data_IF_446607929978
#
_entry.id   IF_446607929978
#
_cell.length_a   1.000
_cell.length_b   1.000
_cell.length_c   1.000
_cell.angle_alpha   90.00
_cell.angle_beta   90.00
_cell.angle_gamma   90.00
#
_symmetry.space_group_name_H-M   'P 1'
#
loop_
_entity.id
_entity.type
_entity.pdbx_description
1 polymer ?
#
# COMPACT_ATOMS: atom_id res chain seq x y z
N UNK A 1 -12.49 36.25 -4.50
CA UNK A 1 -12.28 35.06 -5.39
C UNK A 1 -11.78 33.12 -5.44
N UNK A 2 -12.51 32.90 -5.84
CA UNK A 2 -12.65 31.54 -5.18
C UNK A 2 -11.12 30.48 -5.79
N UNK A 3 -10.34 30.66 -4.50
CA UNK A 3 -9.20 29.99 -4.90
C UNK A 3 -9.26 28.66 -5.27
N UNK A 4 -9.41 28.27 -6.60
CA UNK A 4 -8.59 26.71 -6.87
C UNK A 4 -7.60 26.37 -6.94
N UNK A 5 -7.65 24.71 -6.04
CA UNK A 5 -6.59 23.80 -6.01
C UNK A 5 -5.47 23.46 -6.96
N UNK A 6 -4.28 24.25 -7.24
CA UNK A 6 -3.68 23.93 -7.62
C UNK A 6 -3.17 22.78 -8.64
N UNK A 7 -2.83 22.69 -9.95
CA UNK A 7 -2.85 21.20 -10.89
C UNK A 7 -1.44 20.16 -9.67
N UNK A 8 -0.67 21.19 -8.83
CA UNK A 8 0.40 20.27 -8.42
C UNK A 8 0.12 19.63 -7.52
N UNK A 9 -1.15 20.46 -6.17
CA UNK A 9 -1.89 19.57 -5.45
C UNK A 9 -2.41 18.89 -5.67
N UNK A 10 -3.64 18.58 -7.17
CA UNK A 10 -3.93 17.98 -7.42
C UNK A 10 -3.25 16.28 -7.91
N UNK A 11 -2.56 16.71 -8.39
CA UNK A 11 -1.27 15.28 -8.65
C UNK A 11 -0.86 15.08 -7.07
N UNK A 12 -0.45 15.43 -6.13
CA UNK A 12 -0.29 15.14 -5.34
C UNK A 12 -0.91 14.33 -4.52
N UNK A 13 -2.23 14.88 -4.59
CA UNK A 13 -3.46 13.80 -4.50
C UNK A 13 -3.73 12.21 -5.34
N UNK A 14 -3.95 12.80 -6.28
CA UNK A 14 -4.01 11.96 -7.12
C UNK A 14 -2.76 10.58 -6.72
N UNK A 15 -1.18 11.23 -6.72
CA UNK A 15 -0.23 10.02 -6.50
C UNK A 15 -0.59 9.11 -5.39
N UNK A 16 -0.59 10.08 -4.24
CA UNK A 16 -0.86 9.81 -2.96
C UNK A 16 -2.26 8.64 -2.81
N UNK A 17 -3.21 8.58 -3.15
CA UNK A 17 -4.68 7.72 -3.82
C UNK A 17 -4.03 6.69 -4.35
N UNK A 18 -3.74 6.59 -5.41
CA UNK A 18 -3.26 5.80 -6.40
C UNK A 18 -1.89 4.56 -5.81
N UNK A 19 -0.85 4.91 -5.06
CA UNK A 19 0.03 4.65 -4.48
C UNK A 19 -0.41 3.96 -3.20
N UNK A 20 -0.89 4.50 -2.33
CA UNK A 20 -1.37 3.80 -1.20
C UNK A 20 -2.71 3.11 -1.08
N UNK A 21 -3.85 3.62 -1.94
CA UNK A 21 -4.76 2.80 -2.22
C UNK A 21 -4.94 1.70 -2.85
N UNK A 22 -4.31 1.38 -3.93
CA UNK A 22 -4.29 0.42 -4.75
C UNK A 22 -2.80 -0.21 -4.80
N UNK A 23 -1.70 0.46 -4.83
CA UNK A 23 -0.03 -0.48 -4.98
C UNK A 23 0.44 -0.58 -3.70
N UNK A 24 0.11 0.12 -2.42
CA UNK A 24 0.38 -0.72 -1.19
C UNK A 24 -0.46 -1.83 -0.70
N UNK A 25 -1.35 -1.76 -0.84
CA UNK A 25 -2.87 -2.44 -0.31
C UNK A 25 -2.22 -3.73 -1.04
N UNK A 26 -2.21 -3.78 -2.32
CA UNK A 26 -1.88 -5.12 -3.31
C UNK A 26 -0.75 -5.44 -3.12
N UNK A 27 0.43 -4.73 -2.84
CA UNK A 27 1.89 -5.35 -2.58
C UNK A 27 1.86 -5.66 -1.20
N UNK A 28 1.13 -5.25 -0.37
CA UNK A 28 0.91 -6.04 1.32
C UNK A 28 0.37 -7.43 1.36
N UNK A 29 -0.46 -7.38 0.22
CA UNK A 29 -1.69 -8.52 0.76
C UNK A 29 -0.52 -9.63 0.14
N UNK A 30 0.07 -9.27 -1.06
CA UNK A 30 0.67 -10.26 -1.63
C UNK A 30 2.07 -10.54 -0.79
N UNK A 31 2.79 -9.76 -0.08
CA UNK A 31 3.75 -10.23 0.82
C UNK A 31 3.33 -11.01 2.14
N UNK A 32 1.96 -10.95 2.34
CA UNK A 32 2.10 -11.40 3.17
C UNK A 32 1.57 -12.68 3.32
N UNK A 33 0.31 -13.20 2.46
CA UNK A 33 -0.42 -14.11 1.96
C UNK A 33 -0.15 -15.18 0.94
N UNK A 34 0.83 -14.83 -0.36
CA UNK A 34 1.13 -15.62 -1.40
C UNK A 34 2.65 -16.17 -1.68
N UNK A 35 3.46 -16.22 -0.31
CA UNK A 35 4.28 -17.07 -0.21
C UNK A 35 4.03 -18.71 -0.55
N UNK A 36 3.12 -19.09 -0.41
CA UNK A 36 2.72 -20.49 -0.95
C UNK A 36 1.78 -20.98 -1.29
N UNK A 37 1.43 -19.61 -2.54
CA UNK A 37 0.37 -19.73 -3.24
C UNK A 37 1.02 -20.05 -4.90
N UNK A 38 1.73 -19.95 -5.43
CA UNK A 38 2.26 -20.07 -6.44
C UNK A 38 3.83 -20.97 -6.36
N UNK A 39 3.73 -21.86 -5.62
CA UNK A 39 4.92 -22.52 -5.71
C UNK A 39 5.50 -23.23 -6.71
N UNK A 40 6.94 -23.25 -6.61
CA UNK A 40 7.96 -23.88 -7.69
C UNK A 40 7.30 -23.06 -8.95
N UNK A 41 6.88 -21.87 -9.02
CA UNK A 41 6.53 -20.93 -10.46
C UNK A 41 7.51 -19.83 -10.15
N UNK A 42 7.92 -18.93 -10.68
CA UNK A 42 9.76 -18.40 -11.09
C UNK A 42 9.49 -17.14 -12.06
N UNK A 43 9.60 -16.00 -11.88
CA UNK A 43 9.65 -14.87 -13.27
C UNK A 43 11.07 -14.47 -12.54
N UNK A 44 11.94 -14.80 -13.53
CA UNK A 44 13.49 -13.91 -13.87
C UNK A 44 14.09 -14.30 -12.45
N UNK A 45 13.90 -16.04 -12.29
CA UNK A 45 14.53 -16.35 -11.35
C UNK A 45 14.28 -16.09 -9.94
N UNK A 46 13.45 -15.00 -9.36
CA UNK A 46 12.66 -14.85 -8.14
C UNK A 46 11.24 -15.22 -8.42
N UNK A 47 10.69 -15.71 -7.06
CA UNK A 47 9.18 -16.00 -6.75
C UNK A 47 8.07 -15.40 -7.06
N UNK A 48 7.11 -15.67 -7.89
CA UNK A 48 6.07 -14.69 -8.33
C UNK A 48 5.55 -13.91 -7.55
N UNK A 49 5.31 -13.92 -6.04
CA UNK A 49 4.79 -13.16 -4.99
C UNK A 49 6.10 -12.10 -4.77
N UNK A 50 7.19 -12.31 -4.52
CA UNK A 50 8.54 -11.30 -4.51
C UNK A 50 7.89 -10.92 -5.68
N UNK A 51 8.26 -11.10 -6.92
CA UNK A 51 7.99 -10.25 -8.23
C UNK A 51 7.11 -9.31 -8.14
N UNK A 52 5.69 -9.85 -7.90
CA UNK A 52 4.65 -8.88 -7.98
C UNK A 52 4.59 -8.04 -6.63
N UNK A 53 5.05 -8.17 -5.43
CA UNK A 53 5.19 -7.68 -4.20
C UNK A 53 6.77 -6.82 -4.64
N UNK A 54 7.38 -6.55 -5.24
CA UNK A 54 8.34 -5.91 -5.42
C UNK A 54 7.75 -4.62 -6.57
N UNK A 55 7.19 -5.33 -7.71
CA UNK A 55 6.22 -4.45 -8.42
C UNK A 55 5.76 -3.54 -8.03
N UNK A 56 4.67 -3.62 -7.22
CA UNK A 56 3.82 -3.20 -6.66
C UNK A 56 4.32 -1.71 -5.93
N UNK A 57 5.35 -2.76 -5.03
CA UNK A 57 5.55 -1.25 -3.79
C UNK A 57 6.95 -0.60 -4.93
N UNK A 58 7.11 -0.92 -5.63
CA UNK A 58 8.48 -0.03 -6.92
C UNK A 58 7.55 1.07 -7.18
N UNK A 59 6.10 0.75 -7.55
CA UNK A 59 5.15 1.82 -8.13
C UNK A 59 4.61 2.84 -6.66
N UNK A 60 4.68 1.93 -5.83
CA UNK A 60 4.14 3.06 -4.52
C UNK A 60 4.79 4.18 -4.68
N UNK A 61 6.41 3.52 -4.35
CA UNK A 61 7.21 4.41 -3.54
C UNK A 61 7.69 5.45 -4.72
N UNK A 62 7.72 5.44 -5.85
CA UNK A 62 8.21 6.28 -6.87
C UNK A 62 7.17 7.26 -7.07
N UNK A 63 5.83 6.93 -7.10
CA UNK A 63 4.22 7.54 -7.18
C UNK A 63 4.75 8.38 -5.73
N UNK A 64 5.00 7.96 -4.70
CA UNK A 64 4.79 8.55 -3.40
C UNK A 64 6.17 9.84 -3.37
N UNK A 65 7.72 9.27 -4.05
CA UNK A 65 8.35 10.38 -3.97
C UNK A 65 7.57 11.49 -5.11
N UNK A 66 7.20 11.24 -6.23
CA UNK A 66 6.90 12.24 -7.02
C UNK A 66 5.94 12.89 -6.60
N UNK A 67 4.84 12.88 -5.81
CA UNK A 67 3.79 13.45 -4.86
C UNK A 67 4.60 14.19 -4.01
N UNK A 68 5.71 13.98 -3.15
CA UNK A 68 6.21 14.94 -2.22
C UNK A 68 6.85 15.71 -2.95
N UNK A 69 7.46 15.53 -4.28
CA UNK A 69 7.91 16.48 -5.11
C UNK A 69 6.79 17.82 -5.37
N UNK A 70 6.09 17.00 -5.96
CA UNK A 70 5.17 18.32 -6.71
C UNK A 70 4.43 19.31 -5.51
N UNK A 71 4.14 18.47 -4.28
CA UNK A 71 3.80 19.40 -3.03
C UNK A 71 4.64 20.34 -2.62
N UNK A 72 5.90 19.86 -2.68
CA UNK A 72 7.33 21.00 -2.37
C UNK A 72 7.34 22.14 -2.89
N UNK A 73 6.80 21.75 -4.40
CA UNK A 73 7.15 22.75 -5.52
C UNK A 73 6.09 23.95 -5.30
N UNK A 74 4.74 23.18 -4.85
CA UNK A 74 3.80 23.75 -5.29
C UNK A 74 3.42 25.18 -4.22
N UNK A 75 4.31 24.27 -2.48
CA UNK A 75 3.70 25.51 -1.40
C UNK A 75 4.95 26.49 -0.91
N UNK A 76 6.05 26.22 -1.93
CA UNK A 76 7.43 27.02 -2.00
C UNK A 76 7.95 27.37 -0.78
N UNK A 77 7.62 26.42 0.67
CA UNK A 77 7.97 26.49 1.87
C UNK A 77 7.09 25.58 2.68
N UNK A 78 7.58 24.98 3.58
CA UNK A 78 6.53 23.94 4.65
C UNK A 78 5.83 24.58 6.38
N UNK A 79 4.72 24.53 6.43
CA UNK A 79 3.82 25.05 7.06
C UNK A 79 3.86 23.65 7.99
N UNK A 80 3.93 23.48 9.17
CA UNK A 80 3.82 22.27 10.29
C UNK A 80 2.56 22.32 10.53
N UNK A 81 1.49 21.18 10.28
CA UNK A 81 0.53 20.86 10.58
C UNK A 81 0.40 19.33 10.66
N UNK A 82 -0.82 18.88 10.74
CA UNK A 82 -0.81 17.05 11.13
C UNK A 82 -0.92 16.28 10.02
N UNK A 83 -1.48 16.59 8.99
CA UNK A 83 -1.35 16.41 7.60
C UNK A 83 0.43 16.16 7.30
N UNK A 84 0.70 17.60 7.29
CA UNK A 84 2.13 18.01 6.69
C UNK A 84 3.08 16.86 7.86
N UNK A 85 3.38 16.52 8.77
CA UNK A 85 3.89 15.75 9.84
C UNK A 85 3.78 14.41 9.75
N UNK A 86 2.62 13.69 9.73
CA UNK A 86 2.40 12.56 9.37
C UNK A 86 3.15 12.26 7.91
N UNK A 87 2.42 12.88 7.03
CA UNK A 87 3.10 13.02 5.80
C UNK A 87 4.53 12.24 5.56
N UNK A 88 5.58 13.21 6.04
CA UNK A 88 6.46 13.69 6.17
C UNK A 88 7.50 11.79 6.52
N UNK A 89 7.04 11.73 8.07
CA UNK A 89 6.90 10.33 8.63
C UNK A 89 6.73 9.64 8.10
N UNK A 90 5.70 9.26 7.47
CA UNK A 90 5.20 8.05 6.50
C UNK A 90 6.08 8.18 4.94
N UNK A 91 5.60 9.29 5.16
CA UNK A 91 7.02 9.45 3.33
C UNK A 91 8.81 8.66 3.99
N UNK A 92 9.27 9.17 4.71
CA UNK A 92 10.73 8.56 5.61
C UNK A 92 10.49 7.33 5.40
N UNK A 93 9.75 6.48 6.10
CA UNK A 93 9.30 5.40 6.37
C UNK A 93 9.24 4.54 5.34
N UNK A 94 8.27 4.97 4.29
CA UNK A 94 8.37 4.57 2.99
C UNK A 94 9.91 4.49 2.57
N UNK A 95 10.11 5.15 2.12
CA UNK A 95 11.46 5.81 1.88
C UNK A 95 12.90 4.74 1.92
N UNK A 96 12.83 4.44 3.24
CA UNK A 96 13.56 3.63 4.17
C UNK A 96 13.31 1.70 3.39
N UNK A 97 12.27 1.66 3.12
CA UNK A 97 11.39 0.52 2.80
C UNK A 97 12.71 -0.59 1.83
N UNK A 98 12.71 0.10 0.62
CA UNK A 98 13.57 -0.66 -0.25
C UNK A 98 14.94 -1.26 0.24
N UNK A 99 15.93 0.04 0.73
CA UNK A 99 16.38 0.02 1.49
C UNK A 99 16.98 -1.54 2.50
N UNK A 100 15.83 -1.45 3.45
CA UNK A 100 15.73 -2.27 4.81
C UNK A 100 15.40 -3.93 3.89
N UNK A 101 14.52 -3.76 3.05
CA UNK A 101 14.15 -5.05 2.03
C UNK A 101 15.22 -5.88 1.06
N UNK A 102 15.83 -4.85 0.70
CA UNK A 102 17.43 -5.50 0.10
C UNK A 102 18.29 -5.76 0.96
N UNK A 103 18.47 -5.12 2.25
CA UNK A 103 19.77 -5.79 2.87
C UNK A 103 19.72 -7.08 3.06
N UNK A 104 20.66 -7.96 2.87
CA UNK A 104 20.84 -9.31 3.22
C UNK A 104 22.06 -9.60 4.01
N UNK A 105 22.06 -8.92 4.94
CA UNK A 105 23.26 -9.39 6.33
C UNK A 105 23.73 -10.92 6.04
N UNK A 106 25.25 -11.10 6.50
CA UNK A 106 25.09 -12.20 6.56
C UNK A 106 25.32 -13.14 8.06
N UNK A 107 25.19 -12.33 9.03
CA UNK A 107 24.99 -12.32 10.32
C UNK A 107 23.48 -12.82 10.46
N UNK A 108 22.93 -14.15 10.73
CA UNK A 108 21.81 -14.70 11.09
C UNK A 108 20.69 -13.56 12.25
N UNK A 109 21.11 -12.73 13.30
CA UNK A 109 20.80 -12.37 13.86
C UNK A 109 20.34 -10.43 13.65
N UNK A 110 21.10 -10.20 12.87
CA UNK A 110 21.08 -9.01 12.01
C UNK A 110 19.81 -9.15 11.17
N UNK A 111 20.28 -10.25 10.20
CA UNK A 111 19.08 -10.52 8.75
C UNK A 111 17.89 -10.58 9.91
N UNK A 112 17.53 -11.41 10.88
CA UNK A 112 16.09 -11.50 11.27
C UNK A 112 15.82 -9.96 11.85
N UNK A 113 16.39 -9.39 12.51
CA UNK A 113 15.85 -7.71 13.31
C UNK A 113 15.81 -6.56 11.49
N UNK A 114 16.41 -7.31 10.86
CA UNK A 114 16.14 -5.99 9.08
C UNK A 114 14.85 -6.55 8.43
N UNK A 115 14.65 -7.58 8.96
CA UNK A 115 13.06 -8.71 8.43
C UNK A 115 12.25 -8.15 9.06
N UNK A 116 12.33 -7.69 10.66
CA UNK A 116 11.39 -7.75 11.54
C UNK A 116 11.24 -6.19 11.44
N UNK A 117 12.43 -4.89 11.12
CA UNK A 117 12.14 -3.90 11.10
C UNK A 117 11.26 -3.62 9.41
N UNK A 118 11.54 -3.98 8.80
CA UNK A 118 11.06 -4.17 7.16
C UNK A 118 9.32 -4.55 7.55
N UNK A 119 9.11 -5.35 8.31
CA UNK A 119 7.77 -5.69 8.04
C UNK A 119 7.09 -4.92 9.46
N UNK A 120 7.46 -4.37 10.47
CA UNK A 120 7.09 -3.39 11.65
C UNK A 120 6.81 -2.18 10.99
N UNK A 121 7.91 -1.21 10.25
CA UNK A 121 7.85 -0.62 9.62
C UNK A 121 7.01 0.10 8.28
N UNK A 122 7.02 -1.41 7.47
CA UNK A 122 5.65 -1.28 6.60
C UNK A 122 4.53 -1.04 7.12
N UNK A 123 3.98 -2.05 7.98
CA UNK A 123 2.94 -1.71 8.58
C UNK A 123 2.28 -0.29 9.14
N UNK A 124 3.49 0.66 9.94
CA UNK A 124 3.44 1.23 10.44
C UNK A 124 3.37 2.78 9.47
N UNK A 125 3.95 2.28 8.32
CA UNK A 125 3.84 3.28 6.79
C UNK A 125 2.57 3.37 6.57
N UNK A 126 1.70 2.15 6.33
CA UNK A 126 0.60 1.89 5.77
C UNK A 126 -0.13 2.68 6.32
N UNK A 127 -0.52 2.18 8.55
CA UNK A 127 -1.56 2.92 8.65
C UNK A 127 -1.36 4.50 9.26
N UNK A 128 -0.17 5.13 8.77
CA UNK A 128 0.35 6.18 8.70
C UNK A 128 -0.59 6.96 7.53
N UNK A 129 0.11 5.88 6.48
CA UNK A 129 0.01 6.90 4.82
C UNK A 129 -2.31 6.95 5.08
N UNK A 130 -3.03 5.55 5.51
CA UNK A 130 -4.37 5.71 5.58
C UNK A 130 -4.61 7.02 6.86
N UNK A 131 -4.12 7.21 7.87
CA UNK A 131 -4.32 8.12 8.61
C UNK A 131 -4.08 9.76 7.64
N UNK A 132 -3.09 9.98 7.35
CA UNK A 132 -2.60 10.99 6.36
C UNK A 132 -3.84 11.51 5.29
N UNK A 133 -4.03 10.26 4.60
CA UNK A 133 -5.38 10.71 3.49
C UNK A 133 -6.07 11.27 4.09
N UNK A 134 -7.18 10.55 5.33
CA UNK A 134 -8.16 11.45 5.77
C UNK A 134 -7.75 12.38 6.67
N UNK A 135 -6.57 13.19 7.09
CA UNK A 135 -6.19 14.31 6.98
C UNK A 135 -6.00 15.49 6.29
N UNK A 136 -5.70 14.50 5.02
CA UNK A 136 -5.81 15.66 3.51
C UNK A 136 -7.38 16.00 3.07
N UNK A 137 -8.04 15.12 3.17
CA UNK A 137 -9.85 15.45 2.69
C UNK A 137 -10.17 16.46 3.57
N UNK A 138 -9.51 16.44 5.05
CA UNK A 138 -9.91 17.66 5.90
C UNK A 138 -9.09 18.65 5.53
N UNK A 139 -8.29 19.18 4.63
CA UNK A 139 -7.63 20.27 4.54
C UNK A 139 -8.56 21.24 4.00
N UNK A 140 -8.90 22.52 4.07
CA UNK A 140 -10.02 23.45 3.73
C UNK A 140 -9.13 23.91 2.37
N UNK A 141 -7.90 23.89 2.84
CA UNK A 141 -6.67 24.62 1.06
C UNK A 141 -6.58 23.08 0.47
N UNK A 142 -7.36 22.04 0.59
CA UNK A 142 -7.17 20.82 -1.08
C UNK A 142 -8.71 20.91 -1.32
N UNK A 143 -9.41 21.52 -1.18
CA UNK A 143 -10.78 21.87 -1.43
C UNK A 143 -11.52 20.77 -2.02
N UNK A 144 -10.93 19.36 -1.16
CA UNK A 144 -11.32 17.99 -1.64
C UNK A 144 -13.28 17.90 -0.85
N UNK A 145 -14.10 17.18 -1.58
CA UNK A 145 -15.34 16.94 -1.57
C UNK A 145 -15.10 16.21 -0.26
N UNK A 146 -15.89 16.28 0.95
CA UNK A 146 -16.44 15.55 1.73
C UNK A 146 -16.04 13.97 1.53
N UNK A 147 -17.10 13.31 0.31
CA UNK A 147 -17.67 12.80 -0.13
C UNK A 147 -16.59 11.48 -0.03
N UNK A 148 -15.16 12.20 -0.51
CA UNK A 148 -14.24 11.66 -0.44
C UNK A 148 -13.71 10.26 1.06
N UNK A 149 -14.29 10.97 2.30
CA UNK A 149 -14.34 9.99 3.76
C UNK A 149 -14.88 8.70 3.19
N UNK A 150 -15.86 8.64 2.64
CA UNK A 150 -17.10 7.89 2.36
C UNK A 150 -15.99 6.87 1.32
N UNK A 151 -15.31 6.64 0.34
CA UNK A 151 -14.92 6.62 -0.76
C UNK A 151 -13.07 6.21 0.14
N UNK A 152 -12.57 6.83 0.90
CA UNK A 152 -11.42 6.27 1.08
C UNK A 152 -11.78 5.00 2.29
N UNK A 153 -12.87 5.67 3.18
CA UNK A 153 -13.21 4.87 4.41
C UNK A 153 -13.90 3.04 3.77
N UNK A 154 -14.60 3.03 2.02
CA UNK A 154 -14.96 2.41 1.47
C UNK A 154 -13.82 1.09 1.08
N UNK A 155 -12.85 2.09 0.39
CA UNK A 155 -11.68 1.51 -0.06
C UNK A 155 -10.99 1.02 0.67
N UNK A 156 -10.58 1.24 2.26
CA UNK A 156 -10.12 0.73 3.32
C UNK A 156 -10.47 -0.51 4.18
N UNK A 157 -12.31 -0.49 4.30
CA UNK A 157 -12.89 -1.35 4.12
C UNK A 157 -12.60 -2.60 3.62
N UNK A 158 -12.84 -2.82 1.95
CA UNK A 158 -12.41 -3.56 0.80
C UNK A 158 -11.28 -4.31 1.42
N UNK A 159 -9.88 -3.38 1.53
CA UNK A 159 -8.79 -3.80 2.01
C UNK A 159 -8.56 -4.55 3.17
N UNK A 160 -9.44 -4.33 4.62
CA UNK A 160 -9.48 -5.06 5.54
C UNK A 160 -10.37 -6.43 5.35
N UNK A 161 -11.30 -6.28 4.73
CA UNK A 161 -12.54 -7.46 4.13
C UNK A 161 -11.28 -8.38 3.76
N UNK A 162 -10.57 -7.81 2.41
CA UNK A 162 -9.67 -9.09 2.06
C UNK A 162 -9.01 -9.40 2.61
N UNK A 163 -7.86 -9.11 4.05
CA UNK A 163 -7.02 -9.28 4.58
C UNK A 163 -7.63 -10.55 5.82
N UNK A 164 -8.55 -10.14 6.08
CA UNK A 164 -9.66 -11.13 7.01
C UNK A 164 -9.94 -12.30 6.51
N UNK A 165 -10.49 -12.04 5.42
CA UNK A 165 -10.96 -13.36 4.28
C UNK A 165 -9.27 -14.19 3.77
N UNK A 166 -8.16 -14.00 3.85
CA UNK A 166 -7.11 -14.10 3.83
C UNK A 166 -6.20 -14.52 4.90
N UNK A 167 -6.56 -14.49 6.05
CA UNK A 167 -6.33 -14.95 7.64
C UNK A 167 -6.84 -16.19 7.62
N UNK A 168 -8.21 -15.74 7.48
CA UNK A 168 -9.37 -17.37 7.46
C UNK A 168 -8.70 -18.30 6.40
N UNK A 169 -8.56 -18.03 5.14
CA UNK A 169 -8.01 -18.76 4.29
C UNK A 169 -6.55 -19.25 4.96
N UNK A 170 -5.85 -18.66 5.86
CA UNK A 170 -4.43 -19.18 5.96
C UNK A 170 -4.70 -20.36 7.06
N UNK A 171 -5.46 -19.82 8.38
CA UNK A 171 -5.70 -20.92 9.16
C UNK A 171 -6.15 -22.18 8.34
N UNK A 172 -6.96 -22.05 8.02
CA UNK A 172 -7.94 -23.53 7.14
C UNK A 172 -6.88 -24.25 6.38
N UNK A 173 -6.44 -23.43 5.66
CA UNK A 173 -4.60 -24.18 5.02
C UNK A 173 -3.84 -24.97 5.76
N UNK A 174 -3.84 -24.23 7.18
CA UNK A 174 -2.43 -25.01 8.34
C UNK A 174 -3.42 -26.17 8.90
N UNK A 175 -4.44 -25.88 8.99
CA UNK A 175 -5.41 -26.99 10.14
C UNK A 175 -5.34 -28.40 8.77
N UNK A 176 -5.92 -27.98 7.76
CA UNK A 176 -5.58 -29.17 6.56
C UNK A 176 -4.32 -29.78 6.44
N UNK A 177 -3.66 -29.35 6.78
CA UNK A 177 -1.81 -30.15 6.03
C UNK A 177 -1.05 -29.05 6.78
N UNK A 178 -0.91 -29.67 8.25
CA UNK A 178 0.05 -29.17 8.95
C UNK A 178 1.65 -28.72 8.47
N UNK A 179 1.91 -29.94 7.48
CA UNK A 179 3.11 -30.01 6.92
C UNK A 179 3.26 -29.01 5.51
N UNK A 180 3.82 -28.61 5.41
CA UNK A 180 4.25 -27.88 4.19
C UNK A 180 4.95 -28.87 3.16
N UNK A 181 4.17 -28.46 2.42
CA UNK A 181 4.66 -29.75 0.80
C UNK A 181 5.21 -28.46 0.07
N UNK A 182 6.44 -28.45 -0.55
CA UNK A 182 7.13 -27.75 -0.96
C UNK A 182 7.10 -27.79 -2.34
N UNK A 183 6.31 -28.62 -2.93
CA UNK A 183 6.26 -29.02 -4.53
C UNK A 183 4.40 -28.24 -5.14
N UNK A 184 4.14 -27.98 -3.74
CA UNK A 184 2.46 -27.91 -4.47
C UNK A 184 2.16 -26.35 -3.37
N UNK A 185 1.28 -25.76 -4.22
CA UNK A 185 0.74 -24.99 -3.53
C UNK A 185 -0.42 -25.24 -2.35
N UNK A 186 -0.32 -24.30 -1.31
CA UNK A 186 -0.88 -24.07 0.15
C UNK A 186 -2.51 -24.83 -0.31
N UNK A 187 -3.21 -25.45 0.77
CA UNK A 187 -4.46 -25.62 0.48
C UNK A 187 -5.48 -24.02 0.24
N UNK A 188 -6.82 -24.32 -0.59
CA UNK A 188 -7.68 -23.25 -0.61
C UNK A 188 -6.63 -21.98 -1.65
N UNK A 189 -5.48 -22.50 -2.35
CA UNK A 189 -4.54 -21.07 -3.27
C UNK A 189 -5.62 -20.77 -4.07
N UNK A 190 -6.61 -21.35 -4.46
CA UNK A 190 -7.64 -20.99 -5.16
C UNK A 190 -8.63 -20.11 -4.94
N UNK A 191 -9.12 -19.80 -3.85
CA UNK A 191 -9.86 -18.96 -3.50
C UNK A 191 -8.64 -17.79 -2.80
N UNK A 192 -7.00 -18.31 -2.59
CA UNK A 192 -6.87 -16.79 -2.43
C UNK A 192 -6.53 -15.85 -3.60
N UNK A 193 -6.46 -16.73 -4.53
CA UNK A 193 -6.18 -16.02 -5.86
C UNK A 193 -7.31 -15.37 -6.28
N UNK A 194 -8.42 -15.85 -6.26
CA UNK A 194 -9.56 -15.27 -6.24
C UNK A 194 -10.28 -13.94 -5.62
N UNK A 195 -9.52 -14.07 -4.51
CA UNK A 195 -9.90 -13.07 -3.06
C UNK A 195 -8.91 -12.00 -3.48
N UNK A 196 -7.72 -12.12 -4.45
CA UNK A 196 -6.73 -11.09 -4.55
C UNK A 196 -7.45 -10.28 -5.88
N UNK A 197 -8.18 -11.32 -7.03
CA UNK A 197 -8.52 -10.38 -8.06
C UNK A 197 -9.83 -9.87 -8.15
N UNK A 198 -10.72 -10.10 -6.52
CA UNK A 198 -11.61 -9.50 -6.46
C UNK A 198 -11.55 -7.46 -5.33
N UNK A 199 -10.24 -8.12 -4.85
CA UNK A 199 -10.07 -6.97 -4.09
C UNK A 199 -8.84 -6.09 -4.88
N UNK A 200 -8.58 -6.57 -6.22
CA UNK A 200 -7.59 -5.54 -7.02
C UNK A 200 -8.83 -4.59 -7.62
N UNK A 201 -10.06 -5.88 -8.39
CA UNK A 201 -11.03 -5.01 -9.40
C UNK A 201 -11.43 -3.74 -8.09
N UNK A 202 -11.89 -4.02 -7.08
CA UNK A 202 -12.47 -3.10 -6.27
C UNK A 202 -11.50 -2.12 -5.65
N UNK A 203 -10.87 -2.21 -5.45
CA UNK A 203 -9.55 -1.17 -4.88
C UNK A 203 -9.49 -0.50 -6.28
N UNK A 204 -9.31 -0.49 -7.91
CA UNK A 204 -9.11 -0.10 -8.39
C UNK A 204 -10.38 1.06 -8.99
N UNK A 205 -11.60 0.23 -8.75
CA UNK A 205 -13.20 0.89 -9.15
C UNK A 205 -12.30 2.25 -7.65
N UNK A 206 -12.41 2.14 -6.48
CA UNK A 206 -12.65 3.10 -5.67
C UNK A 206 -11.11 4.37 -6.20
N UNK A 207 -10.09 3.52 -6.37
CA UNK A 207 -8.84 4.44 -6.76
C UNK A 207 -9.64 5.50 -7.82
N UNK A 208 -9.87 5.18 -8.97
CA UNK A 208 -10.78 5.89 -10.18
C UNK A 208 -11.88 6.53 -9.42
N UNK A 209 -12.78 5.79 -8.94
CA UNK A 209 -13.49 7.22 -8.33
C UNK A 209 -13.11 8.21 -7.54
N UNK A 210 -11.72 8.46 -6.45
CA UNK A 210 -11.24 8.80 -5.84
C UNK A 210 -10.26 10.11 -6.81
N UNK A 211 -9.95 9.45 -7.63
CA UNK A 211 -9.26 10.48 -8.12
C UNK A 211 -9.98 11.77 -9.48
N UNK A 212 -11.14 10.91 -9.66
CA UNK A 212 -12.31 11.55 -10.31
C UNK A 212 -12.58 12.71 -9.28
N UNK A 213 -12.98 12.34 -7.93
CA UNK A 213 -13.59 13.72 -6.71
C UNK A 213 -12.17 14.67 -6.92
N UNK A 214 -11.58 14.24 -6.62
CA UNK A 214 -10.04 14.90 -6.46
C UNK A 214 -9.68 15.89 -7.69
N UNK A 215 -10.43 16.08 -8.61
CA UNK A 215 -10.46 16.83 -9.33
C UNK A 215 -11.72 17.80 -10.20
N UNK A 216 -12.47 17.13 -9.64
CA UNK A 216 -14.35 17.72 -9.11
C UNK A 216 -14.65 19.01 -8.67
N UNK A 217 -13.67 18.88 -8.45
CA UNK A 217 -13.64 20.72 -7.37
C UNK A 217 -12.98 21.83 -7.95
#
# INVERSE_FOLDING_TARGET
>A
MEYNPSVLKRMHATFMVIAWLFFNSLGTSVARYFQNTWTNKQYFGVSRWMFFHRAYMGCCWTLTCAAIIFIFIDLEGFKAHAHAIVGLITFALCFLQPILGLAAPSNTTARTAIRLLHRVFGNLAYILAVTNMFLGVGLEEAKISNVMYGLLGGALAIHILAHVIFNVLEYLARERSPELNRDKDAPFSRWRKTTLMVQMIALYAFTIVNVVFVWRG
#
